data_IF_316332324943
#
_entry.id   IF_316332324943
#
_cell.length_a   1.000
_cell.length_b   1.000
_cell.length_c   1.000
_cell.angle_alpha   90.00
_cell.angle_beta   90.00
_cell.angle_gamma   90.00
#
_symmetry.space_group_name_H-M   'P 1'
#
loop_
_entity.id
_entity.type
_entity.pdbx_description
1 polymer ?
#
# COMPACT_ATOMS: atom_id res chain seq x y z
N UNK A 1 0.68 0.43 8.75
CA UNK A 1 -0.39 2.25 8.58
C UNK A 1 -0.91 2.09 9.49
N UNK A 2 -2.09 2.91 9.46
CA UNK A 2 -2.95 3.52 10.50
C UNK A 2 -3.77 2.76 10.31
N UNK A 3 -4.41 1.83 9.26
CA UNK A 3 -5.50 1.30 8.95
C UNK A 3 -5.34 -0.15 8.25
N UNK A 4 -4.38 -0.30 7.89
CA UNK A 4 -3.69 -1.57 7.26
C UNK A 4 -3.23 -2.49 7.95
N UNK A 5 -3.91 -2.59 9.46
CA UNK A 5 -3.42 -4.18 10.28
C UNK A 5 -4.28 -5.08 9.61
N UNK A 6 -3.75 -6.48 9.29
CA UNK A 6 -4.35 -7.59 9.13
C UNK A 6 -5.52 -7.80 9.97
N UNK A 7 -5.69 -7.97 11.25
CA UNK A 7 -6.75 -8.01 11.91
C UNK A 7 -7.96 -6.93 12.03
N UNK A 8 -7.74 -5.78 11.84
CA UNK A 8 -8.78 -4.66 11.33
C UNK A 8 -9.28 -4.96 9.41
N UNK A 9 -8.79 -5.43 8.56
CA UNK A 9 -8.93 -5.64 7.85
C UNK A 9 -9.80 -6.76 7.59
N UNK A 10 -9.48 -8.34 8.51
CA UNK A 10 -10.29 -9.20 8.49
C UNK A 10 -11.66 -9.15 9.38
N UNK A 11 -11.43 -8.54 10.28
CA UNK A 11 -12.84 -7.72 11.30
C UNK A 11 -14.08 -6.44 10.43
N UNK A 12 -13.21 -5.85 9.40
CA UNK A 12 -14.40 -5.32 8.56
C UNK A 12 -14.75 -6.65 7.07
N UNK A 13 -14.09 -7.01 6.62
CA UNK A 13 -14.34 -8.39 6.04
C UNK A 13 -15.26 -9.34 6.92
N UNK A 14 -15.09 -9.60 7.71
CA UNK A 14 -16.22 -10.26 8.74
C UNK A 14 -17.61 -9.40 8.87
N UNK A 15 -17.61 -8.33 8.71
CA UNK A 15 -18.55 -7.72 9.60
C UNK A 15 -19.42 -6.95 7.95
N UNK A 16 -18.86 -7.22 6.39
CA UNK A 16 -19.13 -7.36 5.90
C UNK A 16 -20.22 -8.64 5.44
N UNK A 17 -19.49 -9.50 5.74
CA UNK A 17 -20.24 -10.95 5.54
C UNK A 17 -21.46 -11.00 6.19
N UNK A 18 -21.64 -10.80 8.10
CA UNK A 18 -22.27 -10.76 9.09
C UNK A 18 -23.87 -10.29 8.83
N UNK A 19 -23.34 -8.61 8.21
CA UNK A 19 -24.18 -7.89 8.34
C UNK A 19 -24.99 -7.50 6.58
N UNK A 20 -24.03 -7.55 6.04
CA UNK A 20 -24.14 -6.37 4.60
C UNK A 20 -24.13 -7.57 3.34
N UNK A 21 -24.28 -9.10 3.83
CA UNK A 21 -24.33 -10.25 2.56
C UNK A 21 -25.54 -10.15 1.25
N UNK A 22 -25.22 -9.93 -0.08
CA UNK A 22 -25.54 -9.56 -1.06
C UNK A 22 -25.91 -8.21 -1.00
N UNK A 23 -25.40 -7.28 -0.35
CA UNK A 23 -25.85 -6.15 -0.80
C UNK A 23 -24.58 -5.52 -0.81
N UNK A 24 -23.13 -5.89 -1.09
CA UNK A 24 -22.01 -5.33 -1.46
C UNK A 24 -21.59 -6.04 -2.93
N UNK A 25 -21.41 -4.96 -3.45
CA UNK A 25 -21.49 -5.65 -4.53
C UNK A 25 -19.59 -5.54 -5.27
N UNK A 26 -19.02 -4.55 -4.65
CA UNK A 26 -17.72 -4.60 -4.62
C UNK A 26 -16.88 -4.12 -3.12
N UNK A 27 -16.45 -4.32 -2.75
CA UNK A 27 -14.78 -3.75 -1.83
C UNK A 27 -13.38 -3.49 -2.28
N UNK A 28 -13.58 -2.43 -1.98
CA UNK A 28 -12.36 -1.75 -3.01
C UNK A 28 -11.22 -0.81 -1.55
N UNK A 29 -9.90 -2.32 -1.63
CA UNK A 29 -8.86 -1.32 -0.76
C UNK A 29 -8.48 0.14 -1.72
N UNK A 30 -8.24 1.23 -1.04
CA UNK A 30 -7.83 2.39 -1.71
C UNK A 30 -5.99 2.09 -1.08
N UNK A 31 -5.37 2.34 -1.98
CA UNK A 31 -4.06 2.67 -1.36
C UNK A 31 -3.15 4.21 -1.17
N UNK A 32 -2.84 4.21 -0.47
CA UNK A 32 -2.60 5.36 0.38
C UNK A 32 -1.69 6.73 -0.53
N UNK A 33 -2.38 7.54 -0.59
CA UNK A 33 -1.39 9.01 -1.24
C UNK A 33 -0.78 9.56 -0.70
N UNK A 34 -0.27 10.43 -0.81
CA UNK A 34 0.69 11.13 -0.05
C UNK A 34 0.08 13.01 -0.92
N UNK A 35 -0.58 13.13 -2.00
CA UNK A 35 -1.19 14.09 -2.36
C UNK A 35 -1.52 15.24 -1.57
N UNK A 36 -2.15 14.84 -0.58
CA UNK A 36 -2.68 16.23 -0.49
C UNK A 36 -2.24 16.99 0.68
N UNK A 37 -0.45 16.86 0.57
CA UNK A 37 0.12 17.81 1.17
C UNK A 37 0.22 19.32 1.15
N UNK A 38 0.08 19.81 -0.41
CA UNK A 38 -0.11 21.18 -0.41
C UNK A 38 -1.29 21.64 -0.60
N UNK A 39 -2.43 21.27 0.06
CA UNK A 39 -3.61 21.42 0.51
C UNK A 39 -3.44 21.70 2.25
N UNK A 40 -2.64 21.13 3.07
CA UNK A 40 -2.78 20.82 4.27
C UNK A 40 -1.84 22.32 4.67
N UNK A 41 -0.34 22.45 3.84
CA UNK A 41 0.14 23.66 3.80
C UNK A 41 -0.30 24.77 3.33
N UNK A 42 -1.26 24.97 2.43
CA UNK A 42 -1.86 25.80 2.64
C UNK A 42 -3.03 26.33 3.59
N UNK A 43 -2.90 26.04 4.65
CA UNK A 43 -4.05 25.81 5.99
C UNK A 43 -2.94 26.17 6.97
N UNK A 44 -1.98 25.85 6.95
CA UNK A 44 -0.92 26.44 7.83
C UNK A 44 -1.25 25.09 8.91
N UNK A 45 -1.45 24.06 8.29
CA UNK A 45 -1.27 22.97 8.31
C UNK A 45 -0.57 21.89 9.05
N UNK A 46 -0.08 21.15 9.69
CA UNK A 46 0.37 20.17 9.50
C UNK A 46 0.04 18.83 9.50
N UNK A 47 0.59 18.00 8.09
CA UNK A 47 -0.20 16.81 7.93
C UNK A 47 0.81 15.62 8.71
N UNK A 48 0.55 14.61 9.43
CA UNK A 48 1.92 13.83 10.17
C UNK A 48 2.01 12.93 9.02
N UNK A 49 1.29 12.58 7.68
CA UNK A 49 1.61 11.72 6.81
C UNK A 49 1.90 11.96 5.63
N UNK A 50 2.56 13.73 5.40
CA UNK A 50 2.84 14.20 4.55
C UNK A 50 4.10 13.20 3.97
N UNK A 51 5.29 12.89 4.97
CA UNK A 51 6.00 12.30 4.29
C UNK A 51 5.99 11.17 4.66
N UNK A 52 4.93 10.27 4.41
CA UNK A 52 4.49 8.80 4.60
C UNK A 52 4.99 8.26 3.35
N UNK A 53 5.79 7.19 2.58
CA UNK A 53 5.74 7.15 1.35
C UNK A 53 4.86 6.00 0.62
N UNK A 54 4.19 6.02 -0.17
CA UNK A 54 3.23 5.14 -0.87
C UNK A 54 3.35 3.62 -0.46
N UNK A 55 2.16 3.21 -0.20
CA UNK A 55 2.43 1.64 -0.42
C UNK A 55 2.57 1.06 -1.25
N UNK A 56 3.85 -0.15 -0.48
CA UNK A 56 4.08 -1.01 -2.06
C UNK A 56 2.86 -1.93 -2.82
N UNK A 57 3.06 -2.37 -3.97
CA UNK A 57 2.08 -3.54 -4.44
C UNK A 57 1.65 -4.38 -4.31
N UNK A 58 3.00 -5.38 -3.57
CA UNK A 58 3.17 -6.64 -2.50
C UNK A 58 2.17 -6.41 -1.21
N UNK A 59 2.42 -5.38 -0.52
CA UNK A 59 1.63 -5.02 0.36
C UNK A 59 0.36 -4.75 0.32
N UNK A 60 -0.19 -4.23 -0.98
CA UNK A 60 -1.50 -4.02 -0.95
C UNK A 60 -2.46 -5.32 -1.62
N UNK A 61 -1.53 -6.34 -2.17
CA UNK A 61 -2.11 -7.12 -2.66
C UNK A 61 -2.34 -8.77 -1.19
N UNK A 62 -1.10 -8.29 -0.24
CA UNK A 62 -1.15 -9.00 1.12
C UNK A 62 -2.71 -8.46 1.64
N UNK A 63 -2.81 -6.99 1.89
CA UNK A 63 -4.48 -6.66 2.55
C UNK A 63 -5.30 -7.19 1.27
N UNK A 64 -5.17 -7.35 0.45
CA UNK A 64 -5.95 -7.82 -0.49
C UNK A 64 -6.68 -9.54 -0.39
N UNK A 65 -5.63 -10.41 -0.51
CA UNK A 65 -6.20 -11.65 0.22
C UNK A 65 -6.34 -11.82 1.45
N UNK A 66 -5.88 -11.01 2.77
CA UNK A 66 -6.59 -10.96 4.07
C UNK A 66 -8.14 -10.52 4.02
N UNK A 67 -8.14 -9.54 2.73
CA UNK A 67 -9.72 -9.29 2.96
C UNK A 67 -10.53 -10.33 2.01
N UNK A 68 -9.79 -10.78 1.17
CA UNK A 68 -10.68 -12.09 0.28
C UNK A 68 -11.01 -13.34 1.32
N UNK A 69 -10.12 -13.51 2.09
CA UNK A 69 -10.18 -14.70 3.04
C UNK A 69 -11.15 -14.24 4.04
N UNK A 70 -11.48 -12.99 4.23
CA UNK A 70 -12.36 -12.81 5.22
C UNK A 70 -13.94 -12.16 5.12
N UNK A 71 -13.72 -12.37 3.59
CA UNK A 71 -15.24 -12.33 3.01
C UNK A 71 -15.87 -13.47 2.87
N UNK A 72 -17.70 -13.67 2.67
CA UNK A 72 -17.89 -14.89 2.02
C UNK A 72 -17.91 -15.06 -0.01
N UNK A 73 -17.96 -13.70 -0.27
CA UNK A 73 -17.64 -13.55 -1.60
C UNK A 73 -16.45 -13.01 -2.14
N UNK A 74 -15.01 -13.73 -2.12
CA UNK A 74 -13.82 -13.27 -2.87
C UNK A 74 -13.67 -12.37 -3.95
N UNK A 75 -14.75 -12.12 -4.75
CA UNK A 75 -14.90 -11.64 -5.94
C UNK A 75 -15.33 -10.41 -5.79
N UNK A 76 -15.99 -9.70 -5.03
CA UNK A 76 -16.04 -8.31 -4.40
C UNK A 76 -14.74 -7.45 -4.02
N UNK A 77 -13.69 -8.37 -3.43
CA UNK A 77 -12.10 -7.95 -3.76
C UNK A 77 -11.58 -6.85 -4.36
N UNK A 78 -10.96 -5.84 -4.66
CA UNK A 78 -9.78 -5.37 -5.32
C UNK A 78 -9.01 -4.18 -4.57
N UNK A 79 -8.33 -3.57 -5.39
CA UNK A 79 -7.89 -2.71 -4.89
C UNK A 79 -6.71 -2.17 -5.69
N UNK A 80 -7.39 -0.53 -5.24
CA UNK A 80 -6.67 0.58 -6.35
C UNK A 80 -5.89 1.38 -5.61
N UNK A 81 -4.89 2.24 -6.54
CA UNK A 81 -4.37 3.60 -6.71
C UNK A 81 -2.66 3.29 -6.75
N UNK A 82 -1.91 4.16 -6.41
CA UNK A 82 -0.49 4.42 -6.42
C UNK A 82 0.10 3.88 -5.85
N UNK A 83 1.11 3.10 -6.62
CA UNK A 83 2.07 2.18 -5.19
C UNK A 83 3.58 2.25 -5.67
N UNK A 84 4.30 2.36 -5.02
CA UNK A 84 5.78 2.58 -5.01
C UNK A 84 6.26 1.45 -5.65
N UNK A 85 6.68 0.89 -6.01
CA UNK A 85 8.17 0.06 -6.84
C UNK A 85 9.32 -0.66 -5.37
N UNK A 86 8.60 -2.23 -5.70
CA UNK A 86 9.82 -2.69 -4.65
C UNK A 86 11.46 -2.63 -5.70
N UNK A 87 12.23 -1.03 -5.30
CA UNK A 87 13.38 -1.77 -6.14
C UNK A 87 13.95 -2.76 -5.12
N UNK A 88 14.49 -3.90 -6.11
CA UNK A 88 15.39 -4.51 -6.02
C UNK A 88 16.82 -4.03 -5.75
N UNK A 89 17.51 -3.93 -4.65
CA UNK A 89 18.59 -3.49 -4.13
C UNK A 89 19.52 -3.62 -5.25
N UNK A 90 19.89 -3.35 -6.47
CA UNK A 90 21.01 -3.03 -7.51
C UNK A 90 22.43 -4.19 -6.44
N UNK A 91 23.15 -5.13 -7.45
CA UNK A 91 24.43 -5.87 -6.34
C UNK A 91 25.21 -4.40 -6.69
N UNK A 92 25.87 -3.97 -5.66
CA UNK A 92 27.14 -2.99 -5.19
C UNK A 92 28.09 -2.86 -6.44
N UNK A 93 28.25 -2.04 -7.76
CA UNK A 93 29.36 -1.86 -8.21
C UNK A 93 30.24 -1.95 -7.71
N UNK A 94 31.47 -2.90 -7.96
CA UNK A 94 32.79 -3.26 -7.21
C UNK A 94 33.35 -1.92 -8.16
N UNK A 95 34.12 -1.30 -8.09
CA UNK A 95 34.93 -0.30 -8.43
C UNK A 95 36.62 -0.82 -8.57
N UNK A 96 36.58 -1.97 -9.64
CA UNK A 96 38.10 -2.66 -9.57
C UNK A 96 38.96 -1.28 -10.30
N UNK A 97 39.44 -0.39 -9.60
CA UNK A 97 39.98 1.04 -9.69
C UNK A 97 41.93 -0.37 -10.95
N UNK A 98 41.36 0.18 -11.97
CA UNK A 98 42.35 -0.54 -13.10
C UNK A 98 43.47 0.93 -12.98
N UNK A 99 44.54 0.63 -12.00
CA UNK A 99 45.79 1.60 -11.92
C UNK A 99 46.31 1.46 -13.54
N UNK A 100 45.85 1.39 -14.47
CA UNK A 100 47.31 1.70 -15.34
C UNK A 100 47.79 3.33 -15.56
N UNK A 101 49.17 3.03 -16.13
CA UNK A 101 49.94 4.60 -16.74
C UNK A 101 50.77 4.98 -15.35
N UNK A 102 51.73 4.98 -15.90
CA UNK A 102 52.93 4.07 -16.49
C UNK A 102 54.61 4.81 -16.22
N UNK A 103 55.65 4.16 -16.87
CA UNK A 103 56.32 4.54 -17.23
C UNK A 103 58.05 3.24 -16.82
#
# INVERSE_FOLDING_TARGET
>A
GATDNPENISAIGHFITRHLDGAVDRWELCAFNNLCRDKYMRLDRNWPYAQTELVSARHMEALAKTARDAVADPEIVCWSGATRHDSHAAPGEQKNDISCCNT
#
